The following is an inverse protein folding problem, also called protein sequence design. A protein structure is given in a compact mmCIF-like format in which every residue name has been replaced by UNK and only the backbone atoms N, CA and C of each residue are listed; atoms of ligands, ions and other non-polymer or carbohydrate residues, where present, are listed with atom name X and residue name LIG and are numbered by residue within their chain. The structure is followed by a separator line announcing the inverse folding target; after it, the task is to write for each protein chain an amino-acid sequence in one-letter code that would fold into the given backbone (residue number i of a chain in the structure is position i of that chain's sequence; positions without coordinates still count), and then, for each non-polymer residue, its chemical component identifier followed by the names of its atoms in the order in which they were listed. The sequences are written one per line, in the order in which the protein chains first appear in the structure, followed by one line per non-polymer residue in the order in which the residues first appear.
data_IF_078967310112
#
_entry.id   IF_078967310112
#
_cell.length_a   1.000
_cell.length_b   1.000
_cell.length_c   1.000
_cell.angle_alpha   90.00
_cell.angle_beta   90.00
_cell.angle_gamma   90.00
#
_symmetry.space_group_name_H-M   'P 1'
#
loop_
_entity.id
_entity.type
_entity.pdbx_description
1 polymer ?
#
# COMPACT_ATOMS: atom_id res chain seq x y z
N UNK A 1 -19.75 -0.33 2.49
CA UNK A 1 -19.30 0.96 1.68
C UNK A 1 -18.17 1.42 1.22
N UNK A 2 -17.40 2.72 0.77
CA UNK A 2 -16.18 2.86 0.69
C UNK A 2 -15.76 3.78 1.87
N UNK A 3 -14.59 3.55 2.46
CA UNK A 3 -14.14 4.37 3.72
C UNK A 3 -14.78 6.04 3.32
N UNK A 4 -14.38 6.55 2.32
CA UNK A 4 -15.03 7.97 1.57
C UNK A 4 -16.22 8.33 1.66
N UNK A 5 -17.33 7.35 1.89
CA UNK A 5 -18.66 7.40 2.15
C UNK A 5 -19.01 7.52 3.77
N UNK A 6 -18.83 6.56 4.35
CA UNK A 6 -18.20 6.44 5.49
C UNK A 6 -17.68 7.19 6.54
N UNK A 7 -16.61 8.04 5.92
CA UNK A 7 -16.10 9.24 6.60
C UNK A 7 -16.98 10.41 6.76
N UNK A 8 -17.80 10.65 5.07
CA UNK A 8 -19.08 11.78 4.92
C UNK A 8 -20.31 11.32 6.14
N UNK A 9 -20.52 9.92 5.53
CA UNK A 9 -21.72 9.97 6.80
C UNK A 9 -21.75 10.21 8.14
N UNK A 10 -20.60 9.79 8.63
CA UNK A 10 -19.97 10.28 10.42
C UNK A 10 -20.20 11.65 10.25
N UNK A 11 -19.60 12.54 9.43
CA UNK A 11 -19.91 14.04 9.30
C UNK A 11 -21.58 14.85 9.49
N UNK A 12 -22.28 13.51 9.05
CA UNK A 12 -23.46 13.74 9.10
C UNK A 12 -24.39 13.32 10.37
N UNK A 13 -23.88 11.90 10.66
CA UNK A 13 -24.68 11.21 12.13
C UNK A 13 -23.54 10.16 12.45
N UNK A 14 -23.26 10.21 13.23
CA UNK A 14 -22.59 9.06 14.15
C UNK A 14 -23.51 7.78 14.39
N UNK A 15 -23.25 7.03 14.11
CA UNK A 15 -23.68 5.48 14.36
C UNK A 15 -23.06 5.07 16.05
N UNK A 16 -23.72 4.62 16.91
CA UNK A 16 -23.28 3.73 18.40
C UNK A 16 -22.18 3.01 18.24
N UNK A 17 -22.02 1.87 17.14
CA UNK A 17 -21.51 0.79 16.99
C UNK A 17 -21.32 0.64 15.14
N UNK A 18 -19.61 1.07 15.32
CA UNK A 18 -18.96 0.30 13.91
C UNK A 18 -18.23 -0.98 13.76
N UNK A 19 -17.97 -1.60 12.70
CA UNK A 19 -17.83 -2.82 12.89
C UNK A 19 -16.29 -2.61 11.65
N UNK A 20 -15.68 -2.02 11.50
CA UNK A 20 -14.06 -2.07 10.77
C UNK A 20 -13.44 -3.36 10.27
N UNK A 21 -13.17 -3.94 9.37
CA UNK A 21 -12.50 -5.41 8.66
C UNK A 21 -11.37 -4.79 8.08
N UNK A 22 -10.56 -5.67 7.41
CA UNK A 22 -9.87 -5.32 6.43
C UNK A 22 -7.95 -5.23 7.13
N UNK A 23 -7.17 -5.07 5.84
CA UNK A 23 -5.68 -5.11 6.27
C UNK A 23 -5.29 -3.63 5.80
N UNK A 24 -6.24 -2.81 5.55
CA UNK A 24 -5.43 -1.44 4.68
C UNK A 24 -5.48 -0.34 6.04
N UNK A 25 -4.44 -0.72 6.88
CA UNK A 25 -4.35 0.22 8.14
C UNK A 25 -4.07 2.47 7.51
N UNK A 26 -4.39 2.45 6.36
CA UNK A 26 -4.57 3.86 6.09
C UNK A 26 -6.19 3.90 6.39
N UNK A 27 -7.08 3.18 5.77
CA UNK A 27 -8.19 3.12 5.93
C UNK A 27 -8.73 3.27 7.48
N UNK A 28 -8.55 2.21 8.24
CA UNK A 28 -8.49 2.01 9.59
C UNK A 28 -8.30 3.11 10.41
N UNK A 29 -7.14 3.96 9.99
CA UNK A 29 -6.39 5.03 10.46
C UNK A 29 -7.36 6.41 10.04
N UNK A 30 -7.40 6.61 8.63
CA UNK A 30 -9.17 7.65 8.49
C UNK A 30 -10.06 7.44 9.26
N UNK A 31 -10.42 5.91 9.48
CA UNK A 31 -11.47 6.03 10.13
C UNK A 31 -11.68 6.16 11.56
N UNK A 32 -10.61 5.78 12.62
CA UNK A 32 -10.25 6.34 13.24
C UNK A 32 -10.37 7.62 13.86
N UNK A 33 -9.66 8.52 13.23
CA UNK A 33 -9.53 9.78 12.96
C UNK A 33 -10.88 10.88 13.02
N UNK A 34 -11.41 10.14 11.81
CA UNK A 34 -12.94 10.24 11.52
C UNK A 34 -13.94 10.90 12.93
N UNK A 35 -14.04 9.51 13.69
CA UNK A 35 -14.51 9.24 14.94
C UNK A 35 -14.21 9.94 16.06
N UNK A 36 -12.50 10.24 15.89
CA UNK A 36 -12.32 11.12 17.17
C UNK A 36 -12.85 12.48 16.88
N UNK A 37 -12.31 13.03 15.76
CA UNK A 37 -13.05 14.65 15.46
C UNK A 37 -14.36 14.50 15.32
N UNK A 38 -15.38 13.63 14.82
CA UNK A 38 -17.32 13.84 15.33
C UNK A 38 -17.61 13.32 16.41
N UNK A 39 -16.83 12.64 17.14
CA UNK A 39 -17.69 12.35 18.91
C UNK A 39 -16.93 13.06 19.66
N UNK A 40 -15.53 13.57 19.73
CA UNK A 40 -15.17 13.63 20.86
C UNK A 40 -14.22 15.35 20.84
N UNK A 41 -14.85 15.99 19.35
CA UNK A 41 -14.36 17.46 18.67
C UNK A 41 -12.59 17.80 18.89
N UNK A 42 -11.94 16.73 18.87
CA UNK A 42 -10.52 16.32 19.02
C UNK A 42 -10.06 16.16 20.67
N UNK A 43 -10.89 15.92 21.86
CA UNK A 43 -10.29 15.73 22.80
C UNK A 43 -10.32 14.42 22.52
N UNK A 44 -8.95 13.68 23.08
CA UNK A 44 -9.11 12.45 23.73
C UNK A 44 -9.22 11.95 25.28
N UNK A 45 -9.81 13.38 25.95
CA UNK A 45 -10.04 13.00 27.26
C UNK A 45 -11.01 11.89 27.36
N UNK A 46 -11.78 11.29 26.57
CA UNK A 46 -12.66 10.18 26.75
C UNK A 46 -12.71 9.02 25.77
N UNK A 47 -11.12 9.12 25.44
CA UNK A 47 -10.85 8.34 24.26
C UNK A 47 -10.44 6.95 25.08
N UNK A 48 -10.92 5.42 25.12
CA UNK A 48 -10.55 4.27 25.07
C UNK A 48 -9.62 3.84 24.36
N UNK A 49 -8.92 2.85 24.27
CA UNK A 49 -7.93 2.29 23.26
C UNK A 49 -8.09 0.77 24.07
N UNK A 50 -8.12 -0.05 23.43
CA UNK A 50 -8.28 -1.60 23.81
C UNK A 50 -7.71 -2.73 22.99
N UNK A 51 -6.41 -3.39 22.92
CA UNK A 51 -6.14 -4.47 22.34
C UNK A 51 -7.26 -5.69 22.69
N UNK A 52 -7.88 -6.59 22.21
CA UNK A 52 -8.88 -7.58 22.13
C UNK A 52 -7.73 -9.14 22.63
N UNK A 53 -6.52 -9.03 22.06
CA UNK A 53 -5.60 -10.00 22.27
C UNK A 53 -5.15 -9.69 23.75
N UNK A 54 -5.07 -9.05 24.48
CA UNK A 54 -4.75 -8.44 25.76
C UNK A 54 -5.78 -8.29 26.77
N UNK A 55 -7.32 -8.22 26.46
CA UNK A 55 -7.93 -7.81 27.01
C UNK A 55 -9.39 -8.41 26.56
N UNK A 56 -10.02 -9.25 27.39
CA UNK A 56 -11.33 -9.60 26.94
C UNK A 56 -12.38 -8.87 27.06
N UNK A 57 -13.25 -8.92 25.50
CA UNK A 57 -14.46 -7.66 24.81
C UNK A 57 -15.52 -7.59 26.31
N UNK A 58 -16.16 -8.21 27.32
CA UNK A 58 -16.72 -8.26 28.19
C UNK A 58 -16.41 -7.03 28.95
N UNK A 59 -14.98 -6.93 29.07
CA UNK A 59 -14.42 -5.60 30.03
C UNK A 59 -14.56 -4.28 29.36
N UNK A 60 -14.30 -4.42 28.02
CA UNK A 60 -14.39 -3.04 27.17
C UNK A 60 -15.86 -2.80 26.74
N UNK A 61 -16.95 -4.05 27.34
CA UNK A 61 -18.20 -3.66 27.20
C UNK A 61 -18.62 -2.52 28.52
N UNK A 62 -18.09 -3.82 29.86
CA UNK A 62 -18.16 -3.08 30.91
C UNK A 62 -17.88 -1.05 30.87
N UNK A 63 -16.95 -0.61 30.05
CA UNK A 63 -16.46 0.24 30.21
C UNK A 63 -17.12 1.15 29.16
N UNK A 64 -17.85 0.56 28.51
CA UNK A 64 -18.53 1.00 26.91
C UNK A 64 -20.42 1.42 27.82
N UNK A 65 -20.80 1.16 28.65
CA UNK A 65 -21.63 1.28 29.79
C UNK A 65 -21.70 2.17 30.54
N UNK A 66 -20.46 2.63 31.19
CA UNK A 66 -20.00 3.53 31.99
C UNK A 66 -20.31 5.07 31.84
N UNK A 67 -20.89 5.94 31.97
CA UNK A 67 -21.44 7.21 31.53
C UNK A 67 -19.18 8.10 31.65
N UNK A 68 -19.48 8.41 30.63
CA UNK A 68 -18.37 9.72 30.17
C UNK A 68 -18.22 10.65 31.74
N UNK A 69 -16.90 11.07 32.10
CA UNK A 69 -16.67 11.61 33.63
C UNK A 69 -16.82 13.09 32.85
N UNK A 70 -16.08 13.58 31.51
CA UNK A 70 -15.95 15.43 31.02
C UNK A 70 -16.93 15.26 29.91
N UNK A 71 -17.59 14.53 29.23
CA UNK A 71 -18.06 15.02 27.97
C UNK A 71 -19.64 14.13 27.75
N UNK A 72 -20.26 14.88 27.11
CA UNK A 72 -21.47 13.81 26.65
C UNK A 72 -21.40 12.74 26.19
N UNK A 73 -20.53 12.56 25.97
CA UNK A 73 -19.79 11.23 24.70
C UNK A 73 -18.57 10.57 24.54
N UNK A 74 -18.32 9.26 24.80
CA UNK A 74 -16.83 8.53 24.78
C UNK A 74 -16.89 7.97 23.26
N UNK A 75 -15.65 7.74 23.29
CA UNK A 75 -15.19 6.88 22.20
C UNK A 75 -14.17 5.53 22.66
N UNK A 76 -14.73 4.28 22.67
CA UNK A 76 -13.72 3.27 22.37
C UNK A 76 -14.15 2.62 21.71
N UNK A 77 -12.26 2.36 21.03
CA UNK A 77 -11.41 1.53 19.78
C UNK A 77 -11.20 0.46 20.53
N UNK A 78 -11.73 -1.01 19.63
CA UNK A 78 -11.45 -2.16 20.26
C UNK A 78 -10.67 -2.65 18.99
N UNK A 79 -9.64 -2.71 19.28
CA UNK A 79 -8.58 -3.40 18.08
C UNK A 79 -8.55 -4.98 18.10
N UNK A 80 -7.97 -6.08 17.06
CA UNK A 80 -8.03 -7.43 17.05
C UNK A 80 -8.68 -8.59 17.49
N UNK A 81 -9.95 -7.53 17.21
CA UNK A 81 -11.24 -8.63 17.10
C UNK A 81 -11.27 -10.32 16.76
N UNK A 82 -10.05 -10.85 17.07
CA UNK A 82 -9.89 -12.41 16.71
C UNK A 82 -10.90 -13.21 16.83
N UNK A 83 -12.20 -13.07 17.79
CA UNK A 83 -13.21 -13.50 17.61
C UNK A 83 -14.32 -14.04 16.31
N UNK A 84 -13.49 -12.84 15.76
CA UNK A 84 -14.71 -13.02 14.10
C UNK A 84 -13.83 -13.97 13.03
N UNK A 85 -12.68 -14.08 13.45
CA UNK A 85 -12.01 -15.01 12.48
C UNK A 85 -12.48 -16.45 12.46
N UNK A 86 -12.34 -17.33 10.99
CA UNK A 86 -12.58 -18.83 11.38
C UNK A 86 -12.28 -19.62 12.16
N UNK A 87 -10.75 -19.33 12.67
CA UNK A 87 -10.02 -19.73 13.30
C UNK A 87 -9.45 -18.72 14.12
N UNK A 88 -10.18 -18.58 15.24
CA UNK A 88 -9.47 -17.54 16.30
C UNK A 88 -8.36 -17.61 16.60
N UNK A 89 -7.67 -16.56 17.43
CA UNK A 89 -6.19 -16.49 18.15
C UNK A 89 -6.17 -17.40 19.46
N UNK A 90 -5.64 -18.27 20.12
CA UNK A 90 -5.13 -19.13 21.27
C UNK A 90 -5.07 -17.72 22.28
N UNK A 91 -6.06 -17.36 23.19
CA UNK A 91 -5.45 -16.28 24.40
C UNK A 91 -5.65 -16.84 25.60
N UNK A 92 -5.08 -16.74 26.49
CA UNK A 92 -4.81 -16.51 28.04
C UNK A 92 -6.82 -16.85 29.11
N UNK A 93 -7.47 -16.22 27.99
CA UNK A 93 -8.82 -16.03 28.70
C UNK A 93 -10.21 -15.94 27.17
N UNK A 94 -11.20 -16.18 27.50
CA UNK A 94 -12.66 -16.35 26.02
C UNK A 94 -13.10 -14.81 26.48
N UNK A 95 -13.35 -14.67 25.04
CA UNK A 95 -14.13 -13.41 24.81
C UNK A 95 -16.11 -13.91 24.85
N UNK A 96 -16.71 -13.32 25.58
CA UNK A 96 -18.17 -13.27 25.93
C UNK A 96 -18.50 -12.43 24.87
N UNK A 97 -18.77 -13.55 24.08
CA UNK A 97 -19.43 -12.94 22.35
C UNK A 97 -20.69 -12.99 22.55
N UNK A 98 -21.47 -13.28 23.73
CA UNK A 98 -22.63 -13.16 23.53
C UNK A 98 -23.39 -11.97 23.71
N UNK A 99 -22.49 -11.39 25.37
CA UNK A 99 -22.45 -10.21 26.09
C UNK A 99 -22.35 -8.76 24.88
N UNK A 100 -21.57 -9.17 23.80
CA UNK A 100 -21.48 -8.43 22.65
C UNK A 100 -22.70 -8.01 21.53
N UNK A 101 -23.00 -9.49 21.56
CA UNK A 101 -24.52 -9.49 20.51
C UNK A 101 -25.87 -8.74 21.62
N UNK A 102 -25.41 -8.78 22.83
CA UNK A 102 -27.02 -8.40 23.64
C UNK A 102 -26.84 -6.17 23.64
N UNK A 103 -25.38 -6.47 23.60
CA UNK A 103 -24.74 -4.63 23.46
C UNK A 103 -25.25 -4.29 22.25
N UNK A 104 -25.22 -4.84 21.28
CA UNK A 104 -25.02 -4.39 19.92
C UNK A 104 -26.68 -4.29 19.71
N UNK A 105 -27.31 -4.80 20.07
CA UNK A 105 -29.09 -4.56 19.84
C UNK A 105 -29.73 -3.17 20.74
N UNK A 106 -28.97 -2.95 21.77
CA UNK A 106 -29.13 -2.09 22.48
C UNK A 106 -27.89 -1.25 22.97
N UNK A 107 -26.97 -0.33 22.23
CA UNK A 107 -25.66 0.58 22.96
C UNK A 107 -26.29 1.62 23.51
N UNK A 108 -25.69 1.97 24.58
CA UNK A 108 -25.93 3.05 25.02
C UNK A 108 -25.74 4.48 24.10
N UNK A 109 -26.46 5.42 24.32
CA UNK A 109 -26.31 6.45 23.32
C UNK A 109 -25.23 7.47 23.51
N UNK A 110 -24.79 7.35 25.06
CA UNK A 110 -23.37 8.30 25.09
C UNK A 110 -21.91 7.63 24.93
N UNK A 111 -22.01 6.67 24.15
CA UNK A 111 -21.09 5.94 23.92
C UNK A 111 -20.72 5.26 22.49
N UNK A 112 -19.62 5.40 22.05
CA UNK A 112 -19.55 4.94 20.64
C UNK A 112 -18.47 4.16 20.92
N UNK A 113 -18.73 2.52 19.84
CA UNK A 113 -17.80 1.88 20.03
C UNK A 113 -17.29 1.13 18.68
N UNK A 114 -15.79 1.16 18.52
CA UNK A 114 -15.25 1.03 17.02
C UNK A 114 -14.71 -0.38 17.61
N UNK A 115 -15.28 -1.50 17.05
CA UNK A 115 -14.47 -2.55 16.96
C UNK A 115 -13.66 -2.71 15.39
N UNK A 116 -12.46 -3.24 15.34
CA UNK A 116 -11.56 -3.07 14.31
C UNK A 116 -11.07 -5.17 14.21
N UNK A 117 -11.40 -5.62 13.47
CA UNK A 117 -11.26 -6.92 12.49
C UNK A 117 -9.99 -6.78 11.39
N UNK A 118 -8.30 -6.25 11.69
CA UNK A 118 -7.71 -6.35 10.72
C UNK A 118 -7.46 -7.66 10.27
N UNK A 119 -7.97 -8.23 9.18
CA UNK A 119 -8.29 -9.34 8.82
C UNK A 119 -9.20 -9.11 7.54
N UNK A 120 -8.66 -10.17 6.55
CA UNK A 120 -9.10 -10.33 5.09
C UNK A 120 -10.43 -10.71 4.91
N UNK A 121 -10.79 -11.32 5.79
CA UNK A 121 -12.40 -12.26 6.12
C UNK A 121 -12.89 -12.81 6.89
N UNK A 122 -13.98 -11.96 7.71
CA UNK A 122 -14.89 -12.54 8.78
C UNK A 122 -15.59 -13.60 8.40
N UNK A 123 -15.29 -14.43 9.71
CA UNK A 123 -16.54 -15.59 9.39
C UNK A 123 -17.46 -15.67 9.27
N UNK A 124 -18.84 -15.78 8.28
CA UNK A 124 -19.42 -15.29 7.86
C UNK A 124 -20.76 -16.25 8.67
N UNK A 125 -20.15 -17.49 9.49
CA UNK A 125 -21.52 -18.79 9.83
C UNK A 125 -21.17 -18.04 11.22
N UNK A 126 -20.77 -17.41 12.26
CA UNK A 126 -20.46 -17.39 13.45
C UNK A 126 -22.22 -16.03 13.34
N UNK A 127 -22.59 -16.40 15.00
CA UNK A 127 -23.92 -15.88 14.93
C UNK A 127 -23.11 -13.47 15.08
N UNK A 128 -22.19 -14.37 16.07
CA UNK A 128 -21.99 -12.82 16.14
C UNK A 128 -21.57 -11.72 15.26
N UNK A 129 -20.54 -12.34 14.16
CA UNK A 129 -20.73 -12.06 13.13
C UNK A 129 -21.84 -11.05 12.35
N UNK A 130 -22.76 -12.17 12.25
CA UNK A 130 -24.40 -11.54 11.87
C UNK A 130 -24.62 -10.72 12.27
N UNK A 131 -24.70 -10.40 13.63
CA UNK A 131 -25.42 -9.48 14.85
C UNK A 131 -24.89 -8.18 14.14
N UNK A 132 -23.36 -8.58 14.07
CA UNK A 132 -22.85 -7.10 13.87
C UNK A 132 -22.86 -5.97 13.11
N UNK A 133 -23.21 -7.60 11.81
CA UNK A 133 -23.59 -6.80 10.77
C UNK A 133 -24.52 -6.46 10.45
N UNK A 134 -25.68 -6.82 11.19
CA UNK A 134 -26.78 -6.03 11.01
C UNK A 134 -27.11 -5.23 12.27
N UNK A 135 -26.51 -5.10 12.94
CA UNK A 135 -26.70 -3.85 14.29
C UNK A 135 -25.63 -2.97 14.38
N UNK A 136 -24.49 -2.93 13.28
CA UNK A 136 -23.72 -1.61 13.45
C UNK A 136 -23.23 -1.47 12.08
N UNK A 137 -22.57 0.00 11.58
CA UNK A 137 -22.14 0.35 10.80
C UNK A 137 -20.87 -0.16 10.25
N UNK A 138 -21.03 -1.24 9.29
CA UNK A 138 -20.01 -2.09 8.51
C UNK A 138 -19.08 -1.13 7.52
N UNK A 139 -17.68 -1.27 7.92
CA UNK A 139 -16.72 -0.50 7.21
C UNK A 139 -15.95 -1.42 6.88
N UNK A 140 -15.58 -1.62 5.42
CA UNK A 140 -14.55 -1.99 4.41
C UNK A 140 -13.62 -1.61 4.52
N UNK A 141 -12.26 -2.38 4.93
CA UNK A 141 -11.13 -1.61 4.83
C UNK A 141 -10.28 -2.43 3.96
N UNK A 142 -10.00 -3.20 3.15
CA UNK A 142 -9.52 -3.90 2.76
C UNK A 142 -8.94 -3.20 1.61
N UNK A 143 -7.78 -4.17 0.86
CA UNK A 143 -6.82 -3.06 0.00
C UNK A 143 -7.31 -2.62 -1.21
N UNK A 144 -6.93 -1.69 -1.66
CA UNK A 144 -7.23 -1.16 -2.91
C UNK A 144 -6.95 -2.24 -3.96
N UNK A 145 -8.28 -2.42 -4.67
CA UNK A 145 -8.05 -3.41 -6.21
C UNK A 145 -7.19 -1.64 -7.11
N UNK A 146 -6.16 -2.75 -7.60
CA UNK A 146 -5.67 -1.66 -8.86
C UNK A 146 -6.36 -1.00 -9.55
N UNK A 147 -7.57 -1.17 -9.94
CA UNK A 147 -8.49 -0.50 -10.74
C UNK A 147 -9.25 0.20 -10.07
N UNK A 148 -9.21 0.76 -9.05
CA UNK A 148 -9.88 1.74 -7.71
C UNK A 148 -8.36 2.71 -7.48
N UNK A 149 -7.17 1.95 -7.90
CA UNK A 149 -6.51 3.51 -7.36
C UNK A 149 -6.09 4.63 -8.44
N UNK A 150 -6.75 4.63 -9.35
CA UNK A 150 -6.56 5.93 -10.05
C UNK A 150 -7.60 7.01 -9.20
N UNK A 151 -8.84 6.17 -8.89
CA UNK A 151 -9.68 7.35 -7.99
C UNK A 151 -9.09 7.46 -6.90
N UNK A 152 -8.44 6.94 -6.17
CA UNK A 152 -7.98 7.28 -4.92
C UNK A 152 -6.73 7.92 -5.17
N UNK A 153 -5.89 8.10 -5.87
CA UNK A 153 -4.95 9.26 -6.89
C UNK A 153 -5.46 10.15 -7.02
N UNK A 154 -6.85 10.47 -7.98
CA UNK A 154 -7.11 11.55 -7.88
C UNK A 154 -7.91 12.35 -6.62
N UNK A 155 -8.75 11.52 -5.65
CA UNK A 155 -8.99 11.81 -4.55
C UNK A 155 -8.26 12.70 -3.42
N UNK A 156 -6.71 12.11 -3.52
CA UNK A 156 -5.93 12.73 -2.87
C UNK A 156 -5.17 13.89 -2.94
N UNK A 157 -5.34 13.96 -4.81
CA UNK A 157 -4.30 14.90 -5.26
C UNK A 157 -5.85 16.12 -5.17
N UNK A 158 -6.73 16.12 -5.27
CA UNK A 158 -7.91 16.88 -5.09
C UNK A 158 -8.16 17.33 -3.71
N UNK A 159 -7.86 16.60 -2.36
CA UNK A 159 -7.68 16.62 -0.82
C UNK A 159 -6.60 17.66 -0.76
N UNK A 160 -5.74 17.49 -1.35
CA UNK A 160 -4.32 18.25 -1.35
C UNK A 160 -4.54 19.76 -1.81
N UNK A 161 -5.85 20.00 -2.44
CA UNK A 161 -5.45 21.03 -3.13
C UNK A 161 -4.54 21.70 -4.47
N UNK A 162 -4.06 20.40 -5.20
CA UNK A 162 -3.23 20.75 -5.89
C UNK A 162 -3.56 19.79 -7.02
N UNK A 163 -3.01 20.29 -8.58
CA UNK A 163 -3.31 19.96 -9.80
C UNK A 163 -1.74 18.93 -9.93
N UNK A 164 -1.72 18.14 -11.23
CA UNK A 164 -0.66 17.81 -12.01
C UNK A 164 -0.97 16.72 -13.09
N UNK A 165 0.11 16.83 -13.62
CA UNK A 165 -0.17 16.58 -15.10
C UNK A 165 -0.35 14.58 -15.27
N UNK A 166 -1.04 14.49 -16.66
CA UNK A 166 -1.77 13.17 -16.63
C UNK A 166 -0.89 12.25 -16.80
N UNK A 167 1.06 12.44 -16.95
CA UNK A 167 2.07 11.24 -17.12
C UNK A 167 2.94 11.31 -15.73
N UNK A 168 2.71 12.59 -14.78
CA UNK A 168 2.88 12.40 -13.19
C UNK A 168 2.26 11.46 -12.77
N UNK A 169 0.90 11.71 -12.32
CA UNK A 169 0.12 10.42 -12.20
C UNK A 169 -0.03 8.88 -12.44
N UNK A 170 0.74 9.20 -13.83
CA UNK A 170 0.73 7.70 -14.54
C UNK A 170 1.73 6.95 -13.64
N UNK A 171 3.00 7.95 -13.68
CA UNK A 171 4.36 7.72 -12.31
C UNK A 171 4.12 7.29 -11.35
N UNK A 172 2.89 7.98 -10.32
CA UNK A 172 2.78 7.72 -9.18
C UNK A 172 2.12 6.41 -8.95
N UNK A 173 0.92 6.09 -10.38
CA UNK A 173 0.14 5.11 -10.17
C UNK A 173 0.83 3.75 -10.24
N UNK A 174 2.21 3.81 -11.07
CA UNK A 174 3.21 2.26 -11.53
C UNK A 174 3.61 2.22 -10.15
N UNK A 175 4.31 3.23 -9.57
CA UNK A 175 5.25 2.87 -8.15
C UNK A 175 4.40 2.71 -7.26
N UNK A 176 3.48 3.17 -6.60
CA UNK A 176 2.83 3.22 -5.32
C UNK A 176 1.07 2.72 -5.58
N UNK A 177 0.77 1.80 -6.66
CA UNK A 177 -0.08 1.16 -6.88
C UNK A 177 -1.06 0.61 -5.98
N UNK A 178 -0.20 -0.42 -5.00
CA UNK A 178 -1.29 -1.05 -3.68
C UNK A 178 -1.16 -0.46 -2.38
N UNK A 179 -0.51 0.22 -2.12
CA UNK A 179 0.14 1.37 -0.51
C UNK A 179 -0.24 2.69 -0.66
N UNK A 180 -1.55 2.87 -0.05
CA UNK A 180 -2.26 3.73 -0.29
C UNK A 180 -1.40 5.40 0.53
N UNK A 181 -0.82 4.45 1.67
CA UNK A 181 0.06 5.82 2.58
C UNK A 181 1.10 5.92 2.03
N UNK A 182 2.05 5.59 1.41
CA UNK A 182 2.78 6.01 0.12
C UNK A 182 2.56 6.88 -0.60
N UNK A 183 1.58 6.64 -1.02
CA UNK A 183 0.88 7.31 -2.34
C UNK A 183 0.42 8.96 -2.00
N UNK A 184 -0.07 8.88 -0.65
CA UNK A 184 -0.71 10.28 0.59
C UNK A 184 0.57 10.81 0.83
N UNK A 185 1.38 9.85 1.14
CA UNK A 185 2.49 10.73 1.50
C UNK A 185 3.67 11.43 0.67
N UNK A 186 3.56 11.04 -0.86
CA UNK A 186 4.28 11.45 -1.61
C UNK A 186 3.55 12.39 -2.38
N UNK A 187 2.06 12.28 -2.52
CA UNK A 187 1.12 13.85 -3.01
C UNK A 187 1.63 14.77 -1.99
N UNK A 188 1.79 14.65 -0.58
CA UNK A 188 1.65 15.77 0.00
C UNK A 188 2.96 16.27 0.04
N UNK A 189 4.18 15.36 0.22
CA UNK A 189 5.50 16.24 -0.50
C UNK A 189 5.57 16.96 -1.59
N UNK A 190 4.41 16.49 -2.74
CA UNK A 190 4.68 17.25 -3.79
C UNK A 190 4.17 18.40 -3.94
N UNK A 191 2.25 18.63 -2.84
CA UNK A 191 1.60 19.53 -2.07
C UNK A 191 2.78 20.87 -1.86
N UNK A 192 3.34 20.17 -0.73
CA UNK A 192 4.09 21.26 -0.42
C UNK A 192 5.22 21.87 -1.31
N UNK A 193 5.63 21.06 -2.05
CA UNK A 193 7.16 21.67 -3.01
C UNK A 193 6.41 22.74 -3.93
N UNK A 194 4.69 22.27 -4.48
CA UNK A 194 3.96 23.31 -5.49
C UNK A 194 3.61 24.67 -4.33
N UNK A 195 3.17 24.21 -3.42
CA UNK A 195 2.37 24.78 -2.95
C UNK A 195 0.63 25.00 -3.02
N UNK A 196 -0.05 25.36 -2.56
CA UNK A 196 -1.82 25.48 -2.35
C UNK A 196 -1.71 26.14 -3.74
N UNK A 197 -3.00 25.18 -4.36
CA UNK A 197 -3.58 25.38 -5.99
C UNK A 197 -2.46 25.43 -6.70
N UNK A 198 -1.46 25.31 -6.64
CA UNK A 198 -0.10 24.72 -7.24
C UNK A 198 -0.25 23.56 -8.19
N UNK A 199 0.88 23.03 -9.50
CA UNK A 199 0.50 22.31 -10.35
C UNK A 199 2.03 21.50 -10.63
N UNK A 200 1.74 20.14 -10.49
CA UNK A 200 2.74 19.13 -10.61
C UNK A 200 2.89 18.72 -11.97
N UNK A 201 4.41 18.99 -12.40
CA UNK A 201 4.71 18.84 -13.79
C UNK A 201 4.72 17.50 -13.90
N UNK A 202 5.57 16.74 -14.87
CA UNK A 202 6.17 15.10 -14.93
C UNK A 202 7.69 15.24 -14.73
N UNK A 203 8.00 16.69 -15.23
CA UNK A 203 9.36 16.94 -14.08
C UNK A 203 9.88 16.92 -12.78
N UNK A 204 8.85 17.75 -12.07
CA UNK A 204 8.37 17.76 -11.18
C UNK A 204 8.39 16.08 -10.08
N UNK A 205 7.60 15.51 -10.73
CA UNK A 205 7.36 14.09 -10.15
C UNK A 205 8.76 13.27 -10.50
N UNK A 206 9.21 12.90 -11.15
CA UNK A 206 10.64 12.51 -11.89
C UNK A 206 11.52 12.81 -10.58
N UNK A 207 11.52 14.34 -10.18
CA UNK A 207 12.21 14.28 -9.24
C UNK A 207 11.94 14.28 -7.41
N UNK A 208 10.63 14.36 -7.47
CA UNK A 208 10.32 14.53 -5.98
C UNK A 208 9.87 12.86 -5.72
N UNK A 209 9.63 11.95 -6.25
CA UNK A 209 9.10 10.76 -6.05
C UNK A 209 10.18 10.29 -5.58
N UNK A 210 9.88 9.56 -4.61
CA UNK A 210 11.01 8.43 -3.97
C UNK A 210 11.73 7.70 -4.51
N UNK A 211 12.95 7.17 -4.59
CA UNK A 211 13.66 6.69 -5.22
C UNK A 211 13.07 5.10 -4.37
N UNK A 212 12.05 4.38 -5.04
CA UNK A 212 11.87 3.25 -4.36
C UNK A 212 12.95 2.69 -5.06
N UNK A 213 13.37 0.99 -4.16
CA UNK A 213 13.95 -0.08 -5.36
C UNK A 213 13.88 -0.32 -6.58
N UNK A 214 12.16 -0.05 -6.61
CA UNK A 214 11.96 -0.16 -8.21
C UNK A 214 12.32 0.86 -9.40
N UNK A 215 12.13 1.90 -8.76
CA UNK A 215 12.02 3.39 -9.74
C UNK A 215 14.18 3.67 -10.07
N UNK A 216 14.54 3.23 -8.88
CA UNK A 216 16.10 2.98 -8.92
C UNK A 216 16.86 1.92 -9.83
N UNK A 217 15.74 0.40 -10.02
CA UNK A 217 16.21 -0.26 -10.83
C UNK A 217 15.73 -0.09 -12.46
N UNK A 218 15.14 0.42 -12.54
CA UNK A 218 14.73 1.67 -13.80
C UNK A 218 15.70 2.39 -13.85
N UNK A 219 16.18 3.12 -13.54
CA UNK A 219 16.81 4.16 -14.03
C UNK A 219 18.50 2.81 -14.17
N UNK A 220 18.73 2.11 -13.15
CA UNK A 220 19.61 1.78 -13.32
C UNK A 220 20.01 0.65 -15.34
N UNK A 221 18.96 0.23 -15.36
CA UNK A 221 18.20 -0.31 -16.43
C UNK A 221 18.60 0.61 -17.29
N UNK A 222 18.10 2.15 -17.68
CA UNK A 222 18.80 2.79 -18.69
C UNK A 222 20.10 3.07 -18.49
N UNK A 223 20.50 3.51 -18.13
CA UNK A 223 21.93 3.64 -17.65
C UNK A 223 22.91 2.67 -18.26
N UNK A 224 22.42 1.52 -18.20
CA UNK A 224 22.58 0.25 -18.86
C UNK A 224 23.09 -0.07 -20.12
N UNK A 225 21.86 0.36 -20.70
CA UNK A 225 21.10 0.37 -22.22
C UNK A 225 21.97 1.56 -22.67
N UNK A 226 21.96 2.69 -22.03
CA UNK A 226 22.82 3.69 -22.88
C UNK A 226 24.58 3.95 -22.87
N UNK A 227 25.06 2.71 -22.19
CA UNK A 227 26.19 2.16 -22.09
C UNK A 227 26.71 3.66 -20.83
N UNK A 228 26.31 4.36 -20.32
CA UNK A 228 26.41 5.21 -19.04
C UNK A 228 27.15 4.98 -17.70
N UNK A 229 28.55 4.13 -17.66
CA UNK A 229 28.92 3.16 -16.96
C UNK A 229 29.03 3.78 -15.13
N UNK A 230 29.37 5.68 -15.56
CA UNK A 230 29.57 6.47 -14.21
C UNK A 230 28.09 6.83 -13.45
N UNK A 231 27.26 6.99 -14.43
CA UNK A 231 25.48 7.07 -14.09
C UNK A 231 25.27 5.45 -13.51
N UNK A 232 25.63 4.52 -14.22
CA UNK A 232 24.91 2.97 -13.07
C UNK A 232 25.94 2.91 -11.90
N UNK A 233 27.10 3.30 -11.64
CA UNK A 233 27.90 2.85 -10.79
C UNK A 233 27.65 3.90 -9.69
N UNK A 234 27.49 4.85 -10.24
CA UNK A 234 26.45 6.33 -8.80
C UNK A 234 25.39 5.75 -8.11
N UNK A 235 24.67 5.02 -9.20
CA UNK A 235 23.28 4.67 -8.95
C UNK A 235 23.34 3.01 -7.54
N UNK A 236 24.13 2.47 -8.38
CA UNK A 236 24.69 1.44 -6.94
C UNK A 236 25.37 1.53 -5.89
N UNK A 237 26.19 2.57 -5.93
CA UNK A 237 26.85 3.12 -4.68
C UNK A 237 25.68 4.00 -3.69
N UNK A 238 24.59 4.47 -4.57
CA UNK A 238 23.75 5.20 -3.60
C UNK A 238 22.98 4.26 -2.70
N UNK A 239 22.86 2.99 -3.78
CA UNK A 239 21.62 1.75 -3.05
C UNK A 239 22.71 1.11 -2.06
N UNK A 240 23.78 0.74 -2.23
CA UNK A 240 24.65 0.59 -1.27
C UNK A 240 25.20 1.25 0.45
N UNK A 241 24.97 2.47 0.18
CA UNK A 241 24.86 3.40 1.57
C UNK A 241 23.56 3.13 2.32
N UNK A 242 22.26 3.02 1.45
CA UNK A 242 21.09 2.25 2.00
C UNK A 242 20.69 1.06 2.41
N UNK A 243 22.31 0.30 2.60
CA UNK A 243 22.03 -1.18 2.83
C UNK A 243 21.22 -2.08 2.22
N UNK A 244 21.34 -1.66 1.05
CA UNK A 244 20.55 -2.68 -0.38
C UNK A 244 20.68 -3.99 -0.58
N UNK A 245 20.42 -5.02 -0.40
CA UNK A 245 21.48 -6.15 -0.59
C UNK A 245 21.78 -6.27 -1.99
N UNK A 246 22.75 -6.68 -2.81
CA UNK A 246 23.15 -6.83 -4.07
C UNK A 246 22.27 -7.63 -4.86
N UNK A 247 22.07 -9.15 -4.12
CA UNK A 247 20.98 -10.31 -4.30
C UNK A 247 19.79 -9.76 -4.90
N UNK A 248 19.15 -8.88 -4.04
CA UNK A 248 17.82 -7.97 -4.58
C UNK A 248 18.13 -6.93 -5.82
N UNK A 249 19.12 -6.39 -5.47
CA UNK A 249 19.27 -5.45 -6.89
C UNK A 249 19.13 -6.22 -8.23
N UNK A 250 20.04 -8.04 -8.31
CA UNK A 250 20.16 -8.55 -9.01
C UNK A 250 18.62 -9.15 -9.76
N UNK A 251 17.83 -9.36 -8.52
CA UNK A 251 16.59 -9.52 -8.83
C UNK A 251 15.42 -8.58 -9.50
N UNK A 252 15.63 -7.60 -9.31
CA UNK A 252 15.07 -6.64 -9.49
C UNK A 252 15.58 -6.11 -11.27
N UNK A 253 16.58 -5.94 -11.41
CA UNK A 253 17.35 -5.98 -13.03
C UNK A 253 17.10 -7.07 -13.80
N UNK A 254 16.72 -8.24 -13.14
CA UNK A 254 16.59 -9.41 -13.96
C UNK A 254 15.39 -8.97 -14.34
N UNK A 255 14.23 -8.54 -13.34
CA UNK A 255 12.49 -8.41 -13.99
C UNK A 255 12.34 -7.54 -14.90
N UNK A 256 12.90 -6.39 -14.85
CA UNK A 256 12.91 -5.58 -15.78
C UNK A 256 13.47 -5.74 -17.11
N UNK A 257 14.72 -6.19 -17.11
CA UNK A 257 15.01 -7.09 -18.96
C UNK A 257 14.07 -7.99 -19.23
N UNK A 258 14.00 -8.78 -18.37
CA UNK A 258 12.74 -10.03 -18.89
C UNK A 258 11.47 -9.19 -19.79
N UNK A 259 11.03 -8.22 -18.48
CA UNK A 259 9.68 -7.54 -19.15
C UNK A 259 9.98 -7.19 -20.37
N UNK A 260 11.39 -6.46 -20.74
CA UNK A 260 11.73 -5.53 -21.98
C UNK A 260 11.43 -6.83 -22.98
N UNK A 261 11.70 -7.94 -22.90
CA UNK A 261 12.45 -9.39 -23.84
C UNK A 261 11.23 -9.74 -24.05
N UNK A 262 10.19 -9.63 -22.84
CA UNK A 262 8.52 -10.15 -23.24
C UNK A 262 7.64 -9.43 -24.00
N UNK A 263 7.47 -7.89 -23.59
CA UNK A 263 7.16 -7.09 -24.74
C UNK A 263 7.55 -7.28 -26.10
N UNK A 264 9.15 -7.20 -26.68
CA UNK A 264 9.57 -7.04 -27.72
C UNK A 264 9.06 -8.25 -28.44
N UNK A 265 9.40 -9.26 -27.99
CA UNK A 265 8.76 -11.07 -28.38
C UNK A 265 7.07 -11.26 -28.39
N UNK A 266 6.18 -10.18 -27.50
CA UNK A 266 4.77 -10.32 -27.83
C UNK A 266 4.51 -9.06 -29.17
N UNK A 267 5.63 -7.97 -29.09
CA UNK A 267 5.96 -7.07 -30.35
C UNK A 267 5.81 -7.63 -31.35
N UNK A 268 6.75 -8.83 -31.86
CA UNK A 268 7.19 -9.35 -32.87
C UNK A 268 5.68 -10.19 -33.45
N UNK A 269 4.97 -10.65 -32.32
CA UNK A 269 3.75 -11.59 -32.19
C UNK A 269 2.45 -11.24 -32.78
N UNK A 270 2.86 -9.69 -32.72
CA UNK A 270 1.52 -8.90 -33.49
C UNK A 270 0.89 -8.25 -32.04
N UNK A 271 1.19 -8.86 -31.10
CA UNK A 271 0.35 -8.23 -29.76
C UNK A 271 0.17 -6.39 -29.82
N UNK A 272 -1.18 -5.97 -29.29
CA UNK A 272 -1.34 -4.93 -29.25
C UNK A 272 -1.29 -4.38 -27.44
N UNK A 273 -0.80 -3.20 -27.09
CA UNK A 273 -0.43 -3.03 -25.68
C UNK A 273 -1.49 -3.83 -24.71
N UNK A 274 -2.39 -3.36 -24.72
CA UNK A 274 -3.90 -3.98 -24.06
C UNK A 274 -3.62 -5.40 -23.82
N UNK A 275 -3.09 -6.17 -25.20
CA UNK A 275 -3.22 -7.59 -24.77
C UNK A 275 -1.90 -8.16 -24.17
N UNK A 276 -0.59 -7.72 -24.31
CA UNK A 276 0.24 -7.47 -23.55
C UNK A 276 0.17 -7.33 -22.07
N UNK A 277 -0.79 -6.30 -21.61
CA UNK A 277 -0.90 -5.65 -20.21
C UNK A 277 -1.89 -7.16 -19.54
N UNK A 278 -2.78 -7.95 -20.85
CA UNK A 278 -3.50 -8.73 -19.80
C UNK A 278 -2.95 -9.70 -19.70
N UNK A 279 -1.85 -9.99 -20.40
CA UNK A 279 -1.23 -11.62 -20.34
C UNK A 279 -0.42 -11.62 -19.47
N UNK A 280 0.79 -10.73 -19.26
CA UNK A 280 1.96 -9.90 -18.03
C UNK A 280 1.06 -9.73 -16.76
N UNK A 281 0.21 -9.38 -16.61
CA UNK A 281 -0.43 -9.13 -15.34
C UNK A 281 0.52 -7.64 -15.27
N UNK A 282 0.63 -6.89 -16.00
CA UNK A 282 1.59 -5.33 -15.24
C UNK A 282 0.85 -4.43 -15.43
N UNK A 283 0.91 -2.87 -14.93
CA UNK A 283 0.45 -2.13 -14.93
C UNK A 283 0.80 -1.40 -16.34
N UNK A 284 -0.31 -1.15 -17.46
CA UNK A 284 -0.14 -0.02 -18.55
C UNK A 284 1.27 0.65 -18.43
N UNK A 285 1.41 1.56 -17.87
CA UNK A 285 2.76 2.25 -17.51
C UNK A 285 3.84 1.82 -17.71
N UNK A 286 3.57 0.72 -17.00
CA UNK A 286 5.06 -0.50 -16.96
C UNK A 286 5.08 -0.87 -18.11
N UNK A 287 4.27 -1.46 -18.95
CA UNK A 287 4.52 -1.93 -20.48
C UNK A 287 4.90 -1.02 -21.05
N UNK A 288 4.16 0.73 -21.21
CA UNK A 288 4.44 0.58 -22.03
C UNK A 288 6.00 1.73 -22.39
N UNK A 289 6.59 1.86 -20.73
CA UNK A 289 8.04 1.84 -20.83
C UNK A 289 8.79 0.98 -21.46
N UNK A 290 8.34 -0.55 -21.09
CA UNK A 290 8.85 -1.65 -21.73
C UNK A 290 8.99 -1.56 -23.17
N UNK A 291 8.02 -1.25 -23.65
CA UNK A 291 7.70 -0.74 -25.24
C UNK A 291 8.54 0.75 -25.66
N UNK A 292 8.95 1.16 -25.46
CA UNK A 292 9.84 2.40 -25.68
C UNK A 292 11.38 2.08 -25.58
N UNK A 293 11.66 1.21 -24.36
CA UNK A 293 13.05 0.53 -24.28
C UNK A 293 13.24 -0.44 -25.26
N UNK A 294 12.42 -1.09 -25.49
CA UNK A 294 12.37 -2.95 -26.46
C UNK A 294 12.77 -2.08 -27.87
N UNK A 295 12.78 -0.82 -28.64
CA UNK A 295 12.96 -0.52 -29.66
C UNK A 295 14.70 -0.13 -29.73
N UNK A 296 15.04 -0.10 -28.37
CA UNK A 296 16.33 0.51 -28.33
C UNK A 296 17.58 -0.58 -27.90
N UNK A 297 17.17 -2.15 -28.14
CA UNK A 297 18.23 -2.50 -27.34
C UNK A 297 17.38 -4.40 -28.34
N UNK A 298 18.57 -5.06 -29.27
CA UNK A 298 18.46 -6.24 -29.95
C UNK A 298 17.74 -7.44 -28.78
N UNK A 299 17.28 -8.62 -29.31
CA UNK A 299 16.76 -9.36 -28.26
C UNK A 299 18.03 -10.30 -28.21
N UNK A 300 19.39 -10.39 -28.95
CA UNK A 300 20.22 -11.31 -28.41
C UNK A 300 20.96 -10.77 -26.92
N UNK A 301 21.20 -9.26 -27.61
CA UNK A 301 21.63 -8.21 -26.08
C UNK A 301 21.10 -8.59 -25.16
N UNK A 302 19.70 -8.86 -24.79
CA UNK A 302 18.48 -8.87 -23.64
C UNK A 302 18.43 -10.49 -23.40
N UNK A 303 18.84 -10.98 -24.07
CA UNK A 303 19.17 -12.60 -23.65
C UNK A 303 20.42 -12.97 -23.36
N UNK A 304 21.64 -12.00 -23.64
CA UNK A 304 22.73 -12.11 -22.67
C UNK A 304 22.86 -10.98 -21.82
N UNK A 305 22.40 -10.34 -21.52
CA UNK A 305 22.30 -9.37 -20.20
C UNK A 305 21.27 -10.70 -19.20
N UNK A 306 19.99 -10.93 -19.55
CA UNK A 306 19.66 -11.83 -18.27
C UNK A 306 20.44 -13.32 -18.30
N UNK A 307 21.19 -13.72 -19.25
CA UNK A 307 22.19 -14.87 -18.80
C UNK A 307 22.95 -14.41 -17.82
N UNK A 308 23.66 -13.25 -18.26
CA UNK A 308 25.07 -12.73 -17.28
C UNK A 308 24.52 -12.41 -16.06
N UNK A 309 23.07 -12.02 -15.79
CA UNK A 309 22.25 -11.53 -14.12
C UNK A 309 22.07 -13.05 -13.66
N UNK A 310 21.73 -13.99 -14.18
CA UNK A 310 21.55 -15.58 -13.80
C UNK A 310 23.12 -15.84 -13.27
N UNK A 311 24.09 -15.72 -13.92
CA UNK A 311 25.22 -16.05 -13.81
C UNK A 311 25.85 -15.39 -12.53
N UNK A 312 25.51 -14.40 -12.45
CA UNK A 312 26.68 -13.94 -11.47
C UNK A 312 25.94 -13.43 -10.05
N UNK A 313 24.29 -14.49 -9.99
CA UNK A 313 23.30 -13.81 -8.91
C UNK A 313 23.74 -15.57 -7.89
N UNK A 314 24.21 -16.63 -9.28
CA UNK A 314 24.69 -18.10 -8.94
C UNK A 314 25.67 -17.82 -8.19
N UNK A 315 27.01 -17.04 -8.83
CA UNK A 315 27.92 -16.37 -8.08
C UNK A 315 27.81 -16.39 -6.25
N UNK A 316 27.07 -14.91 -6.34
CA UNK A 316 27.09 -14.47 -5.27
C UNK A 316 26.59 -15.52 -4.68
N UNK A 317 25.02 -16.18 -4.67
CA UNK A 317 24.18 -17.00 -3.69
C UNK A 317 25.57 -18.34 -3.00
N UNK A 318 26.20 -18.51 -3.94
CA UNK A 318 27.35 -20.06 -3.54
C UNK A 318 28.58 -19.13 -2.82
N UNK A 319 28.70 -18.04 -2.92
CA UNK A 319 29.82 -17.00 -1.51
C UNK A 319 30.67 -17.46 -2.63
N UNK A 320 31.03 -17.39 -4.03
CA UNK A 320 32.30 -17.69 -4.51
C UNK A 320 32.76 -16.29 -4.83
N UNK A 321 32.37 -15.06 -4.91
CA UNK A 321 32.80 -13.86 -5.20
C UNK A 321 32.09 -12.81 -3.62
N UNK A 322 32.49 -11.69 -2.99
CA UNK A 322 31.83 -10.67 -2.32
C UNK A 322 30.89 -10.32 -3.43
N UNK A 323 29.54 -10.24 -2.79
CA UNK A 323 28.20 -9.62 -3.27
C UNK A 323 28.77 -7.99 -4.32
N UNK A 324 29.38 -7.17 -3.20
CA UNK A 324 29.13 -5.48 -4.11
C UNK A 324 30.01 -5.89 -5.24
N UNK A 325 31.46 -6.50 -4.78
CA UNK A 325 32.34 -6.37 -5.84
C UNK A 325 32.50 -7.53 -7.10
N UNK A 326 31.27 -8.36 -7.45
CA UNK A 326 30.25 -9.32 -8.08
C UNK A 326 29.30 -8.47 -9.03
N UNK A 327 29.16 -7.13 -7.85
CA UNK A 327 27.66 -6.57 -9.24
C UNK A 327 27.88 -5.40 -9.59
N UNK A 328 29.43 -4.42 -9.24
CA UNK A 328 30.39 -3.64 -9.93
C UNK A 328 30.42 -4.51 -11.21
N UNK A 329 31.44 -5.51 -10.89
CA UNK A 329 32.16 -6.46 -12.16
C UNK A 329 30.68 -6.75 -13.16
N UNK A 330 29.90 -7.23 -12.81
CA UNK A 330 28.53 -7.44 -13.88
C UNK A 330 28.22 -6.24 -14.41
N UNK A 331 27.67 -4.62 -13.79
CA UNK A 331 27.78 -3.43 -14.28
C UNK A 331 28.77 -3.36 -15.51
N UNK A 332 29.79 -3.31 -15.32
CA UNK A 332 30.98 -3.12 -16.27
C UNK A 332 30.65 -4.32 -17.38
N UNK A 333 30.22 -5.63 -17.21
CA UNK A 333 30.28 -6.01 -17.85
C UNK A 333 28.85 -6.13 -19.13
N UNK A 334 27.72 -5.64 -18.55
CA UNK A 334 26.54 -4.89 -19.13
C UNK A 334 26.70 -3.96 -20.15
N UNK A 335 27.63 -3.24 -19.42
CA UNK A 335 28.01 -1.72 -20.34
C UNK A 335 29.11 -2.16 -21.82
N UNK A 336 29.96 -2.37 -21.39
CA UNK A 336 31.05 -2.81 -22.37
C UNK A 336 31.12 -3.38 -23.62
N UNK A 337 29.87 -4.57 -22.75
CA UNK A 337 29.90 -6.26 -23.85
C UNK A 337 28.59 -5.66 -24.95
#
# INVERSE_FOLDING_TARGET
MSITNIVNDIKKSVQPVYLAFGTESYFLEELKQALIKQVLNGDTSNLSLYDLNEMPIQEVLTDAETFPFFEEKKLIIATNASFLKARPDKLSFEHNTSYLEEYVQNPPDYTVLLIIAPYEKLDERKKITKQLKNNSQLVDCQEIREQDARKWLESIISKNNITMDAKAKDMLEAEVTTNIQLLQSEIEKMALYVGEGGHVSEEDAQRLISHTPTSTSLAMVDAVMHGEIQRAMRIYKDLEKMNEDPIAMIGLLSYQFRMILRVKLMKQKGYTQFQMQKQIGAHPYVIKIAMSREKNISQDKLEQIIQRLAETDSVMKQGKMEKSLAFELLLMELIVA
#
